data_IF_328700695791
#
_entry.id   IF_328700695791
#
_cell.length_a   1.000
_cell.length_b   1.000
_cell.length_c   1.000
_cell.angle_alpha   90.00
_cell.angle_beta   90.00
_cell.angle_gamma   90.00
#
_symmetry.space_group_name_H-M   'P 1'
#
loop_
_entity.id
_entity.type
_entity.pdbx_description
1 polymer ?
#
# COMPACT_ATOMS: atom_id res chain seq x y z
N UNK A 1 -22.25 -10.20 -12.52
CA UNK A 1 -21.16 -10.94 -12.92
C UNK A 1 -20.25 -10.57 -14.28
N UNK A 2 -21.41 -10.79 -14.80
CA UNK A 2 -20.76 -10.36 -16.48
C UNK A 2 -20.15 -8.97 -16.63
N UNK A 3 -20.76 -8.21 -16.07
CA UNK A 3 -20.25 -6.59 -16.11
C UNK A 3 -18.60 -6.17 -15.30
N UNK A 4 -18.81 -6.95 -14.16
CA UNK A 4 -17.57 -6.59 -13.14
C UNK A 4 -16.34 -7.98 -13.88
N UNK A 5 -16.64 -8.76 -15.00
CA UNK A 5 -15.99 -10.11 -15.22
C UNK A 5 -15.35 -8.65 -16.84
N UNK A 6 -16.15 -7.98 -17.59
CA UNK A 6 -16.40 -7.66 -18.56
C UNK A 6 -15.38 -6.09 -18.47
N UNK A 7 -15.46 -5.45 -17.01
CA UNK A 7 -14.67 -4.29 -16.84
C UNK A 7 -13.38 -4.40 -16.54
N UNK A 8 -13.25 -6.16 -15.96
CA UNK A 8 -12.11 -6.54 -15.15
C UNK A 8 -11.01 -6.22 -16.37
N UNK A 9 -11.38 -7.49 -17.18
CA UNK A 9 -10.97 -8.00 -19.12
C UNK A 9 -10.43 -6.80 -19.53
N UNK A 10 -11.57 -5.99 -19.89
CA UNK A 10 -11.76 -4.52 -20.62
C UNK A 10 -10.17 -4.02 -20.11
N UNK A 11 -9.85 -3.69 -18.54
CA UNK A 11 -9.36 -3.22 -17.93
C UNK A 11 -7.63 -3.59 -17.80
N UNK A 12 -7.80 -5.08 -17.93
CA UNK A 12 -6.19 -5.75 -18.07
C UNK A 12 -5.96 -5.34 -19.70
N UNK A 13 -6.79 -5.51 -20.65
CA UNK A 13 -6.78 -5.45 -21.45
C UNK A 13 -5.78 -3.97 -21.84
N UNK A 14 -6.48 -3.19 -21.77
CA UNK A 14 -6.28 -1.55 -22.13
C UNK A 14 -4.74 -1.46 -21.33
N UNK A 15 -4.37 -2.43 -20.17
CA UNK A 15 -3.29 -2.02 -19.32
C UNK A 15 -1.91 -2.35 -20.32
N UNK A 16 -2.49 -4.25 -20.90
CA UNK A 16 -1.84 -4.82 -21.74
C UNK A 16 -0.90 -3.92 -22.82
N UNK A 17 -2.02 -3.03 -23.26
CA UNK A 17 -2.00 -2.00 -25.04
C UNK A 17 -0.58 -0.85 -24.88
N UNK A 18 -0.27 -0.42 -23.74
CA UNK A 18 0.45 0.71 -23.32
C UNK A 18 2.34 -0.15 -23.64
N UNK A 19 2.66 -1.16 -23.92
CA UNK A 19 3.99 -1.94 -24.25
C UNK A 19 5.09 -0.83 -23.70
N UNK A 20 5.53 -1.00 -22.66
CA UNK A 20 6.74 -0.18 -21.92
C UNK A 20 7.57 -1.45 -22.32
N UNK A 21 8.84 -0.49 -22.18
CA UNK A 21 9.91 -1.83 -22.45
C UNK A 21 10.46 -2.16 -21.29
N UNK A 22 9.38 -2.72 -20.16
CA UNK A 22 10.23 -2.66 -19.33
C UNK A 22 8.69 -4.11 -18.58
N UNK A 23 9.16 -5.32 -19.74
CA UNK A 23 7.87 -5.96 -19.76
C UNK A 23 7.22 -6.76 -18.72
N UNK A 24 8.53 -6.86 -17.37
CA UNK A 24 7.59 -7.25 -16.22
C UNK A 24 7.52 -6.15 -15.42
N UNK A 25 7.73 -5.00 -15.43
CA UNK A 25 6.91 -3.84 -14.40
C UNK A 25 6.00 -3.47 -15.28
N UNK A 26 5.71 -3.49 -16.93
CA UNK A 26 4.37 -2.98 -16.68
C UNK A 26 3.28 -3.92 -16.95
N UNK A 27 3.71 -5.85 -16.96
CA UNK A 27 2.92 -6.68 -16.26
C UNK A 27 2.49 -6.55 -14.77
N UNK A 28 3.32 -6.05 -13.81
CA UNK A 28 3.45 -5.84 -12.23
C UNK A 28 2.00 -4.99 -12.39
N UNK A 29 2.19 -4.26 -13.17
CA UNK A 29 1.27 -2.83 -13.00
C UNK A 29 0.05 -2.67 -13.24
N UNK A 30 0.38 -3.72 -14.06
CA UNK A 30 -1.12 -3.76 -14.96
C UNK A 30 -1.96 -4.69 -13.84
N UNK A 31 -1.60 -5.69 -12.96
CA UNK A 31 -2.35 -6.43 -12.13
C UNK A 31 -2.30 -5.44 -10.83
N UNK A 32 -1.52 -4.73 -10.41
CA UNK A 32 -2.01 -3.63 -9.25
C UNK A 32 -2.46 -3.14 -9.53
N UNK A 33 -3.25 -2.18 -10.98
CA UNK A 33 -4.31 -1.62 -11.44
C UNK A 33 -5.59 -2.18 -11.73
N UNK A 34 -5.83 -3.54 -12.20
CA UNK A 34 -6.66 -4.09 -12.11
C UNK A 34 -7.57 -4.26 -10.64
N UNK A 35 -6.45 -5.01 -9.64
CA UNK A 35 -6.60 -5.10 -8.48
C UNK A 35 -7.83 -4.25 -7.57
N UNK A 36 -6.61 -2.87 -7.60
CA UNK A 36 -7.26 -1.55 -7.11
C UNK A 36 -8.39 -1.28 -7.77
N UNK A 37 -9.22 -1.31 -9.09
CA UNK A 37 -10.28 -1.17 -9.86
C UNK A 37 -11.26 -1.93 -9.63
N UNK A 38 -11.08 -3.18 -9.43
CA UNK A 38 -11.65 -4.18 -9.20
C UNK A 38 -12.24 -4.34 -7.20
N UNK A 39 -11.21 -3.75 -6.87
CA UNK A 39 -11.54 -3.37 -4.68
C UNK A 39 -12.38 -2.39 -5.36
N UNK A 40 -12.59 -0.83 -5.72
CA UNK A 40 -13.32 0.04 -5.48
C UNK A 40 -14.24 -0.03 -6.44
N UNK A 41 -14.50 -1.01 -7.47
CA UNK A 41 -16.25 -1.77 -8.09
C UNK A 41 -16.79 -1.57 -6.67
N UNK A 42 -16.28 -3.19 -5.90
CA UNK A 42 -16.47 -4.12 -5.04
C UNK A 42 -16.84 -3.42 -4.23
N UNK A 43 -16.36 -2.12 -3.68
CA UNK A 43 -16.71 -1.00 -2.42
C UNK A 43 -17.86 -0.39 -2.96
N UNK A 44 -17.99 0.05 -4.18
CA UNK A 44 -19.07 0.95 -4.97
C UNK A 44 -20.45 0.05 -4.90
N UNK A 45 -20.34 -1.05 -4.89
CA UNK A 45 -21.39 -2.09 -5.33
C UNK A 45 -21.99 -2.14 -3.61
N UNK A 46 -21.18 -2.42 -2.78
CA UNK A 46 -21.07 -2.79 -1.69
C UNK A 46 -22.18 -1.18 -0.75
N UNK A 47 -21.70 -0.31 -1.17
CA UNK A 47 -22.17 0.75 -0.69
C UNK A 47 -23.41 0.64 -1.28
N UNK A 48 -24.12 0.78 -2.61
CA UNK A 48 -24.92 0.97 -3.65
C UNK A 48 -26.20 -0.11 -3.11
N UNK A 49 -25.72 -1.23 -3.06
CA UNK A 49 -26.21 -2.39 -1.66
C UNK A 49 -26.95 -1.75 -1.06
N UNK A 50 -26.24 -0.79 -0.04
CA UNK A 50 -26.66 -0.36 1.26
C UNK A 50 -26.33 -1.78 2.42
N UNK A 51 -25.10 -2.67 2.11
CA UNK A 51 -24.45 -3.94 2.83
C UNK A 51 -23.49 -3.20 3.69
N UNK A 52 -23.06 -2.22 2.97
CA UNK A 52 -21.85 -1.43 3.76
C UNK A 52 -22.14 -0.39 4.26
N UNK A 53 -22.70 -0.21 5.59
CA UNK A 53 -22.42 0.95 6.49
C UNK A 53 -20.96 1.27 7.25
N UNK A 54 -20.58 2.59 6.59
CA UNK A 54 -19.57 3.11 6.86
C UNK A 54 -19.57 3.68 8.63
N UNK A 55 -19.15 3.08 9.53
CA UNK A 55 -19.19 3.32 10.74
C UNK A 55 -18.50 5.19 10.85
N UNK A 56 -19.04 6.04 11.40
CA UNK A 56 -18.43 7.43 12.02
C UNK A 56 -16.42 7.67 11.53
N UNK A 57 -15.58 6.68 12.22
CA UNK A 57 -14.53 6.42 11.77
C UNK A 57 -13.58 6.46 11.11
N UNK A 58 -14.07 5.71 10.50
CA UNK A 58 -13.55 5.31 8.52
C UNK A 58 -12.64 6.20 8.21
N UNK A 59 -13.07 7.89 7.79
CA UNK A 59 -12.19 8.96 7.25
C UNK A 59 -11.10 9.32 7.95
N UNK A 60 -11.32 9.39 9.70
CA UNK A 60 -10.32 9.70 10.73
C UNK A 60 -9.37 8.62 10.57
N UNK A 61 -9.85 7.32 10.45
CA UNK A 61 -9.11 6.28 10.59
C UNK A 61 -7.88 6.21 9.02
N UNK A 62 -8.76 6.84 8.09
CA UNK A 62 -7.93 6.74 6.88
C UNK A 62 -6.78 7.65 6.76
N UNK A 63 -6.73 9.11 7.41
CA UNK A 63 -6.27 10.07 7.87
C UNK A 63 -4.96 10.10 8.63
N UNK A 64 -5.07 9.18 9.94
CA UNK A 64 -4.01 8.91 10.41
C UNK A 64 -3.03 7.49 9.76
N UNK A 65 -3.28 6.48 8.85
CA UNK A 65 -2.83 5.61 8.23
C UNK A 65 -1.98 6.50 7.25
N UNK A 66 -2.52 7.45 6.38
CA UNK A 66 -1.74 7.97 6.07
C UNK A 66 -0.65 9.54 6.29
N UNK A 67 -0.90 10.05 6.94
CA UNK A 67 -0.18 10.46 7.75
C UNK A 67 0.53 9.74 8.71
N UNK A 68 1.05 8.32 9.35
CA UNK A 68 1.51 7.66 9.84
C UNK A 68 2.68 7.11 8.26
N UNK A 69 2.22 7.01 6.99
CA UNK A 69 2.95 6.60 6.07
C UNK A 69 3.76 7.60 5.84
N UNK A 70 3.12 8.66 5.63
CA UNK A 70 4.29 9.99 5.19
C UNK A 70 5.56 10.47 6.22
N UNK A 71 4.88 10.17 7.58
CA UNK A 71 6.46 10.35 8.72
C UNK A 71 7.04 8.34 8.39
N UNK A 72 6.77 7.77 8.21
CA UNK A 72 7.59 6.81 7.86
C UNK A 72 8.48 6.72 6.95
N UNK A 73 7.88 7.21 5.79
CA UNK A 73 8.77 8.01 4.05
C UNK A 73 9.99 8.91 4.42
N UNK A 74 9.84 9.72 5.27
CA UNK A 74 10.62 10.41 5.98
C UNK A 74 11.83 10.14 6.43
N UNK A 75 11.61 9.04 7.42
CA UNK A 75 12.46 8.30 8.44
C UNK A 75 13.19 7.74 7.32
N UNK A 76 12.63 7.11 6.44
CA UNK A 76 13.29 6.09 5.53
C UNK A 76 14.55 6.91 4.75
N UNK A 77 13.74 7.77 3.99
CA UNK A 77 14.33 8.95 3.26
C UNK A 77 15.84 9.12 4.31
N UNK A 78 15.61 9.41 4.79
CA UNK A 78 16.95 9.60 6.35
C UNK A 78 17.82 8.66 6.45
N UNK A 79 17.65 7.46 6.36
CA UNK A 79 18.19 6.26 6.28
C UNK A 79 18.83 5.76 5.07
N UNK A 80 17.82 6.47 3.86
CA UNK A 80 18.36 6.31 2.71
C UNK A 80 19.88 5.98 2.28
N UNK A 81 20.64 5.17 1.41
CA UNK A 81 21.93 4.93 1.22
C UNK A 81 22.16 5.11 0.08
N UNK A 82 22.77 5.88 -0.72
CA UNK A 82 23.56 5.56 -2.33
C UNK A 82 23.82 4.64 -2.64
N UNK A 83 23.74 4.56 -3.76
CA UNK A 83 23.51 2.66 -4.74
C UNK A 83 24.90 2.15 -4.69
N UNK A 84 25.97 3.60 -4.71
CA UNK A 84 27.20 3.16 -4.54
C UNK A 84 27.97 2.43 -3.18
N UNK A 85 27.17 2.34 -2.21
CA UNK A 85 27.17 2.08 -0.85
C UNK A 85 26.67 0.53 -0.77
N UNK A 86 25.47 0.46 -1.26
CA UNK A 86 25.60 -1.02 -1.85
C UNK A 86 25.89 -1.80 -2.65
N UNK A 87 26.57 -1.36 -3.57
CA UNK A 87 27.34 -1.80 -4.71
C UNK A 87 28.71 -2.36 -3.47
N UNK A 88 29.25 -1.55 -2.94
CA UNK A 88 30.73 -1.44 -2.01
C UNK A 88 30.58 -2.44 -1.14
N UNK A 89 29.42 -2.26 -0.16
CA UNK A 89 29.24 -3.01 0.67
C UNK A 89 28.94 -4.69 0.87
N UNK A 90 29.53 -5.26 2.06
CA UNK A 90 29.62 -6.87 2.03
C UNK A 90 27.68 -7.57 2.30
N UNK A 91 27.77 -8.65 2.22
CA UNK A 91 26.03 -9.15 2.44
C UNK A 91 25.68 -9.15 3.98
N UNK A 92 26.31 -9.23 4.69
CA UNK A 92 26.00 -8.91 6.07
C UNK A 92 25.91 -7.65 6.23
N UNK A 93 26.42 -6.38 5.91
CA UNK A 93 26.29 -5.28 5.99
C UNK A 93 24.61 -4.46 5.68
N UNK A 94 24.94 -5.10 4.43
CA UNK A 94 23.17 -4.92 3.44
C UNK A 94 22.43 -5.58 4.36
N UNK A 95 22.37 -6.78 4.83
CA UNK A 95 21.27 -7.51 5.15
C UNK A 95 21.48 -6.77 6.68
N UNK A 96 22.12 -6.19 7.78
CA UNK A 96 22.00 -5.81 8.70
C UNK A 96 21.04 -4.45 8.50
N UNK A 97 22.05 -3.53 7.60
CA UNK A 97 21.03 -2.38 7.00
C UNK A 97 19.50 -2.61 6.66
N UNK A 98 19.27 -3.29 5.89
CA UNK A 98 17.76 -3.47 5.18
C UNK A 98 16.84 -4.09 6.37
N UNK A 99 17.71 -5.09 7.90
CA UNK A 99 16.97 -5.04 8.85
C UNK A 99 16.38 -4.03 9.50
N UNK A 100 17.31 -2.79 9.86
CA UNK A 100 17.51 -1.91 10.52
C UNK A 100 16.69 -1.10 10.12
N UNK A 101 16.82 -0.92 8.33
CA UNK A 101 15.50 0.15 7.92
C UNK A 101 14.14 -0.13 7.95
N UNK A 102 13.71 -1.87 8.36
CA UNK A 102 12.49 -2.60 8.44
C UNK A 102 11.94 -2.26 9.35
N UNK A 103 13.10 -2.34 10.64
CA UNK A 103 12.63 -2.14 12.15
C UNK A 103 12.25 -0.90 12.51
N UNK A 104 13.16 0.26 11.99
CA UNK A 104 12.97 1.64 11.92
C UNK A 104 10.92 1.99 11.14
N UNK A 105 10.94 1.28 10.50
CA UNK A 105 9.48 1.88 9.42
C UNK A 105 8.71 1.29 10.20
N UNK A 106 8.60 0.16 10.77
CA UNK A 106 7.58 -0.48 11.32
C UNK A 106 7.81 0.01 12.81
N UNK A 107 8.91 0.29 13.59
CA UNK A 107 8.57 1.40 14.80
C UNK A 107 7.82 2.62 15.07
N UNK A 108 8.32 3.28 13.52
CA UNK A 108 7.59 4.86 13.28
C UNK A 108 6.32 4.59 13.19
N UNK A 109 5.93 3.96 12.11
CA UNK A 109 4.34 3.33 11.53
C UNK A 109 3.42 3.35 13.04
N UNK A 110 4.17 2.27 14.11
CA UNK A 110 2.86 1.87 14.98
C UNK A 110 3.15 3.20 15.87
N UNK A 111 4.48 4.18 16.14
CA UNK A 111 4.46 4.97 17.42
C UNK A 111 3.59 6.05 16.60
N UNK A 112 3.51 6.48 15.53
CA UNK A 112 2.39 7.62 14.65
C UNK A 112 1.43 7.45 14.88
N UNK A 113 0.95 5.81 14.82
CA UNK A 113 -0.24 4.88 14.66
C UNK A 113 -1.21 5.24 16.16
N UNK A 114 -0.15 4.70 17.14
CA UNK A 114 -0.46 5.18 18.54
C UNK A 114 -0.96 6.52 19.05
N UNK A 115 -0.16 7.26 18.74
CA UNK A 115 0.48 8.80 19.03
C UNK A 115 -1.22 9.39 18.33
N UNK A 116 -1.58 9.00 17.11
CA UNK A 116 -2.69 9.38 16.44
C UNK A 116 -3.51 9.15 17.06
N UNK A 117 -3.96 8.44 18.24
CA UNK A 117 -5.11 7.73 19.02
C UNK A 117 -5.84 7.10 18.58
N UNK A 118 -5.21 6.03 17.92
CA UNK A 118 -5.83 4.69 17.53
C UNK A 118 -5.69 3.79 18.46
N UNK A 119 -6.36 3.46 19.19
CA UNK A 119 -7.08 2.70 20.22
C UNK A 119 -6.58 0.92 19.90
N UNK A 120 -5.57 -0.08 20.30
CA UNK A 120 -5.22 -1.16 19.68
C UNK A 120 -7.01 -2.23 20.15
N UNK A 121 -7.75 -1.60 21.22
CA UNK A 121 -8.92 -2.37 21.61
C UNK A 121 -9.81 -1.65 20.38
N UNK A 122 -9.92 -0.75 19.36
CA UNK A 122 -10.59 -0.78 18.03
C UNK A 122 -10.42 -1.74 16.97
N UNK A 123 -9.77 -2.35 17.25
CA UNK A 123 -8.83 -3.56 16.09
C UNK A 123 -9.71 -4.91 16.57
N UNK A 124 -10.13 -4.56 17.98
CA UNK A 124 -10.55 -6.14 18.47
C UNK A 124 -12.66 -5.86 18.03
N UNK A 125 -12.80 -6.26 16.61
CA UNK A 125 -13.98 -7.08 16.58
C UNK A 125 -14.91 -7.42 17.52
N UNK A 126 -15.81 -6.79 18.33
CA UNK A 126 -16.42 -7.47 19.25
C UNK A 126 -17.58 -7.32 18.93
#
# INVERSE_FOLDING_TARGET
LAVNFVLSVALAWWLTSIDYPATHAGLALAISVAAILNAGLLYRGLRRDGALSHGAGWPVLTLRIVAANAVMILALNWLARPVDWWLAADIWARAGWLGLTVGVAAAVYFIVLALSGLRPAQLRLG
#
